data_IF_935868565546
#
_entry.id   IF_935868565546
#
_cell.length_a   1.000
_cell.length_b   1.000
_cell.length_c   1.000
_cell.angle_alpha   90.00
_cell.angle_beta   90.00
_cell.angle_gamma   90.00
#
_symmetry.space_group_name_H-M   'P 1'
#
loop_
_entity.id
_entity.type
_entity.pdbx_description
1 polymer ?
#
# COMPACT_ATOMS: atom_id res chain seq x y z
N UNK A 1 -4.43 -39.53 35.14
CA UNK A 1 -4.29 -39.03 36.28
C UNK A 1 -6.23 -38.92 36.82
N UNK A 2 -6.29 -40.48 37.07
CA UNK A 2 -6.57 -40.93 38.64
C UNK A 2 -6.80 -40.28 39.30
N UNK A 3 -8.32 -40.90 39.69
CA UNK A 3 -9.00 -41.31 41.49
C UNK A 3 -10.44 -41.78 41.18
N UNK A 4 -10.26 -43.17 41.13
CA UNK A 4 -10.50 -43.81 41.90
C UNK A 4 -11.67 -43.20 43.45
N UNK A 5 -12.40 -43.92 44.09
CA UNK A 5 -12.70 -45.03 44.00
C UNK A 5 -13.69 -45.15 45.90
N UNK A 6 -14.90 -45.67 45.36
CA UNK A 6 -15.31 -46.75 46.57
C UNK A 6 -16.48 -47.55 46.09
N UNK A 7 -16.92 -49.39 45.93
CA UNK A 7 -17.81 -49.58 46.30
C UNK A 7 -18.17 -49.81 47.83
N UNK A 8 -19.34 -50.47 48.09
CA UNK A 8 -20.15 -51.12 48.81
C UNK A 8 -21.16 -50.96 49.88
N UNK A 9 -21.71 -51.95 50.39
CA UNK A 9 -22.49 -53.05 49.98
C UNK A 9 -23.73 -53.12 50.94
N UNK A 10 -25.03 -53.37 50.00
CA UNK A 10 -25.82 -54.68 51.10
C UNK A 10 -26.37 -53.92 52.77
N UNK A 11 -28.08 -53.88 52.20
CA UNK A 11 -28.82 -53.88 53.47
C UNK A 11 -30.21 -54.41 53.46
N UNK A 12 -30.47 -55.14 53.67
CA UNK A 12 -31.97 -55.46 53.40
C UNK A 12 -32.66 -55.23 54.49
N UNK A 13 -34.07 -54.72 54.43
CA UNK A 13 -34.96 -54.28 55.34
C UNK A 13 -36.23 -53.85 55.24
N UNK A 14 -37.68 -54.43 55.40
CA UNK A 14 -38.96 -54.26 55.02
C UNK A 14 -39.20 -52.69 56.23
N UNK A 15 -40.25 -51.78 55.85
CA UNK A 15 -41.13 -51.01 56.16
C UNK A 15 -42.32 -50.34 55.64
N UNK A 16 -42.95 -50.75 55.61
CA UNK A 16 -44.13 -49.83 54.76
C UNK A 16 -44.97 -48.80 55.19
N UNK A 17 -44.92 -47.74 54.48
CA UNK A 17 -45.66 -46.63 54.73
C UNK A 17 -46.08 -45.57 53.51
N UNK A 18 -47.56 -45.30 52.78
CA UNK A 18 -47.84 -45.19 51.84
C UNK A 18 -47.48 -43.82 51.59
N UNK A 19 -47.22 -43.16 50.11
CA UNK A 19 -48.03 -42.01 49.83
C UNK A 19 -48.08 -41.85 47.81
N UNK A 20 -48.77 -42.57 47.23
CA UNK A 20 -48.94 -42.70 45.96
C UNK A 20 -49.45 -41.10 45.75
N UNK A 21 -48.30 -40.44 44.96
CA UNK A 21 -48.45 -39.34 44.34
C UNK A 21 -48.77 -39.63 42.57
N UNK A 22 -50.25 -39.54 42.35
CA UNK A 22 -50.13 -39.90 40.75
C UNK A 22 -49.98 -38.90 40.01
N UNK A 23 -49.26 -38.49 38.92
CA UNK A 23 -49.00 -37.63 38.09
C UNK A 23 -49.79 -37.32 37.25
N UNK A 24 -50.38 -36.11 37.19
CA UNK A 24 -51.49 -35.79 36.53
C UNK A 24 -50.96 -35.40 35.46
N UNK A 25 -51.82 -36.32 34.49
CA UNK A 25 -51.74 -36.59 32.92
C UNK A 25 -51.87 -34.84 31.92
N UNK A 26 -51.25 -34.30 31.76
CA UNK A 26 -51.26 -33.01 30.59
C UNK A 26 -52.47 -33.33 29.75
N UNK A 27 -53.82 -32.70 29.94
CA UNK A 27 -54.77 -32.69 29.45
C UNK A 27 -54.49 -31.18 28.24
N UNK A 28 -54.07 -31.43 27.64
CA UNK A 28 -53.70 -30.10 26.68
C UNK A 28 -55.35 -29.32 26.06
N UNK A 29 -55.73 -28.47 26.77
CA UNK A 29 -56.97 -27.83 25.96
C UNK A 29 -57.09 -27.55 24.53
N UNK A 30 -58.68 -27.63 24.21
CA UNK A 30 -58.91 -28.35 23.14
C UNK A 30 -58.66 -26.51 22.59
N UNK A 31 -57.92 -26.37 20.93
CA UNK A 31 -58.04 -24.95 20.84
C UNK A 31 -59.44 -24.72 20.84
N UNK A 32 -59.70 -23.36 21.23
CA UNK A 32 -60.97 -22.15 20.81
C UNK A 32 -60.44 -21.80 19.52
N UNK A 33 -61.55 -21.58 18.63
CA UNK A 33 -61.68 -21.14 16.95
C UNK A 33 -60.99 -20.05 17.40
N UNK A 34 -60.72 -19.14 17.97
CA UNK A 34 -59.98 -17.83 18.71
C UNK A 34 -58.10 -18.49 18.70
N UNK A 35 -58.05 -19.60 19.24
CA UNK A 35 -56.53 -19.55 19.39
C UNK A 35 -55.94 -20.56 18.26
N UNK A 36 -56.91 -20.78 17.55
CA UNK A 36 -56.58 -21.99 16.55
C UNK A 36 -56.69 -20.61 14.90
N UNK A 37 -57.55 -19.66 14.64
CA UNK A 37 -56.90 -18.02 13.99
C UNK A 37 -55.50 -17.68 14.15
N UNK A 38 -55.28 -17.27 15.54
CA UNK A 38 -53.98 -16.83 16.01
C UNK A 38 -53.04 -17.77 15.36
N UNK A 39 -53.12 -19.15 15.62
CA UNK A 39 -51.84 -19.73 15.32
C UNK A 39 -51.58 -20.02 13.82
N UNK A 40 -53.05 -20.01 13.19
CA UNK A 40 -53.18 -19.60 11.72
C UNK A 40 -52.30 -18.14 11.27
N UNK A 41 -52.51 -17.56 11.61
CA UNK A 41 -52.49 -16.12 11.57
C UNK A 41 -50.69 -15.93 11.58
N UNK A 42 -50.16 -16.35 12.79
CA UNK A 42 -48.51 -16.39 13.07
C UNK A 42 -48.32 -16.86 12.27
N UNK A 43 -48.33 -18.35 11.66
CA UNK A 43 -48.10 -18.98 10.61
C UNK A 43 -47.82 -18.54 9.56
N UNK A 44 -49.33 -17.88 8.86
CA UNK A 44 -48.56 -17.01 7.69
C UNK A 44 -47.94 -16.44 8.04
N UNK A 45 -48.02 -15.22 8.83
CA UNK A 45 -47.13 -14.02 8.86
C UNK A 45 -45.08 -14.83 9.33
N UNK A 46 -45.23 -15.66 10.04
CA UNK A 46 -43.75 -16.29 9.88
C UNK A 46 -43.65 -17.02 8.35
N UNK A 47 -44.39 -17.75 7.71
CA UNK A 47 -44.26 -18.23 6.22
C UNK A 47 -43.80 -17.08 5.15
N UNK A 48 -44.62 -15.72 5.63
CA UNK A 48 -44.65 -14.53 4.56
C UNK A 48 -43.10 -13.74 5.21
N UNK A 49 -42.70 -13.76 6.10
CA UNK A 49 -41.76 -13.16 6.57
C UNK A 49 -39.98 -14.22 6.09
N UNK A 50 -40.68 -15.53 6.53
CA UNK A 50 -39.61 -16.62 6.41
C UNK A 50 -39.36 -16.66 4.42
N UNK A 51 -40.59 -16.72 3.69
CA UNK A 51 -39.92 -16.76 2.34
C UNK A 51 -39.23 -15.12 2.01
N UNK A 52 -39.61 -13.93 2.24
CA UNK A 52 -38.84 -12.52 1.87
C UNK A 52 -38.07 -12.53 2.61
N UNK A 53 -37.60 -12.98 3.86
CA UNK A 53 -35.95 -13.15 4.16
C UNK A 53 -35.07 -14.10 3.04
N UNK A 54 -35.31 -15.28 2.60
CA UNK A 54 -34.95 -15.96 1.56
C UNK A 54 -34.86 -15.51 0.56
N UNK A 55 -35.82 -14.67 0.28
CA UNK A 55 -35.73 -13.92 -1.08
C UNK A 55 -34.96 -13.09 -1.12
N UNK A 56 -34.64 -11.80 -0.12
CA UNK A 56 -33.44 -11.30 -0.07
C UNK A 56 -32.13 -11.90 -0.06
N UNK A 57 -32.31 -13.30 0.38
CA UNK A 57 -30.49 -13.94 0.60
C UNK A 57 -30.26 -13.92 -0.46
N UNK A 58 -31.14 -14.50 -1.25
CA UNK A 58 -31.39 -15.26 -2.88
C UNK A 58 -31.11 -14.03 -4.12
N UNK A 59 -31.04 -13.23 -3.69
CA UNK A 59 -30.99 -11.68 -4.79
C UNK A 59 -29.90 -11.69 -5.59
N UNK A 60 -28.83 -12.04 -4.37
CA UNK A 60 -27.21 -11.65 -4.69
C UNK A 60 -26.40 -12.76 -5.13
N UNK A 61 -26.69 -13.51 -5.10
CA UNK A 61 -26.27 -15.37 -5.65
C UNK A 61 -26.82 -16.29 -6.21
N UNK A 62 -28.03 -16.03 -6.43
CA UNK A 62 -28.54 -17.15 -6.86
C UNK A 62 -30.42 -16.64 -7.26
N UNK A 63 -30.78 -15.13 -8.28
CA UNK A 63 -31.47 -15.30 -8.42
C UNK A 63 -33.03 -15.67 -9.19
N UNK A 64 -32.32 -17.04 -9.72
CA UNK A 64 -33.28 -17.58 -10.57
C UNK A 64 -34.50 -18.34 -8.94
N UNK A 65 -33.36 -18.83 -7.66
CA UNK A 65 -34.55 -19.39 -6.97
C UNK A 65 -35.03 -18.25 -6.27
N UNK A 66 -34.85 -16.76 -6.35
CA UNK A 66 -35.49 -15.92 -5.94
C UNK A 66 -37.45 -15.54 -6.62
N UNK A 67 -36.94 -15.92 -7.63
CA UNK A 67 -37.54 -15.52 -8.97
C UNK A 67 -39.11 -17.50 -8.95
N UNK A 68 -38.09 -18.05 -8.09
CA UNK A 68 -38.99 -19.78 -8.13
C UNK A 68 -39.61 -19.48 -7.19
N UNK A 69 -39.41 -18.40 -5.92
CA UNK A 69 -40.28 -17.97 -4.92
C UNK A 69 -41.14 -16.94 -4.89
N UNK A 70 -40.93 -15.88 -5.57
CA UNK A 70 -41.58 -15.04 -5.91
C UNK A 70 -41.34 -14.65 -7.41
N UNK A 71 -42.15 -15.00 -8.36
CA UNK A 71 -42.10 -14.55 -9.83
C UNK A 71 -41.92 -13.30 -10.75
N UNK A 72 -42.35 -12.55 -9.66
CA UNK A 72 -42.28 -11.16 -10.13
C UNK A 72 -41.30 -10.09 -9.17
N UNK A 73 -40.61 -10.64 -8.30
CA UNK A 73 -39.57 -9.93 -7.80
C UNK A 73 -38.84 -9.10 -8.27
N UNK A 74 -38.64 -7.78 -8.17
CA UNK A 74 -38.03 -6.95 -9.15
C UNK A 74 -36.68 -6.74 -8.89
N UNK A 75 -35.74 -7.06 -8.32
CA UNK A 75 -34.63 -7.33 -7.93
C UNK A 75 -34.22 -8.57 -8.69
N UNK A 76 -34.39 -9.58 -8.12
CA UNK A 76 -34.02 -10.64 -9.09
C UNK A 76 -34.01 -10.64 -10.62
N UNK A 77 -35.63 -10.24 -10.97
CA UNK A 77 -35.88 -10.00 -12.40
C UNK A 77 -34.56 -9.83 -13.43
N UNK A 78 -34.05 -8.08 -12.13
CA UNK A 78 -33.15 -7.38 -13.15
C UNK A 78 -31.65 -8.41 -13.18
N UNK A 79 -31.25 -8.84 -11.59
CA UNK A 79 -29.99 -9.30 -11.41
C UNK A 79 -30.28 -11.00 -12.58
N UNK A 80 -31.13 -11.47 -12.64
CA UNK A 80 -31.40 -13.04 -13.45
C UNK A 80 -31.12 -12.63 -14.79
N UNK A 81 -32.00 -10.95 -15.55
CA UNK A 81 -30.93 -10.54 -16.55
C UNK A 81 -30.08 -10.27 -16.82
N UNK A 82 -29.18 -9.81 -15.93
CA UNK A 82 -28.08 -9.19 -15.80
C UNK A 82 -26.69 -10.26 -15.66
N UNK A 83 -27.32 -11.55 -15.59
CA UNK A 83 -26.25 -12.35 -15.32
C UNK A 83 -26.03 -13.51 -16.37
N UNK A 84 -27.92 -13.79 -17.13
CA UNK A 84 -27.53 -14.13 -18.56
C UNK A 84 -27.20 -13.24 -19.50
N UNK A 85 -26.76 -11.56 -19.66
CA UNK A 85 -26.49 -11.04 -20.60
C UNK A 85 -24.97 -11.32 -20.43
N UNK A 86 -24.24 -11.40 -19.15
CA UNK A 86 -22.59 -11.64 -19.12
C UNK A 86 -22.13 -13.09 -19.41
N UNK A 87 -23.14 -14.14 -19.15
CA UNK A 87 -23.17 -15.32 -19.58
C UNK A 87 -23.42 -15.53 -21.25
N UNK A 88 -23.56 -14.35 -22.00
CA UNK A 88 -23.90 -14.89 -23.52
C UNK A 88 -25.14 -15.36 -23.86
N UNK A 89 -25.90 -15.79 -22.83
CA UNK A 89 -27.11 -16.44 -22.93
C UNK A 89 -28.57 -15.86 -23.70
N UNK A 90 -27.70 -14.34 -23.71
CA UNK A 90 -29.21 -13.67 -24.34
C UNK A 90 -28.80 -13.33 -25.75
N UNK A 91 -29.66 -14.42 -26.35
CA UNK A 91 -29.74 -14.40 -28.02
C UNK A 91 -31.07 -13.20 -28.84
N UNK A 92 -30.83 -13.12 -29.73
CA UNK A 92 -31.72 -11.66 -30.32
C UNK A 92 -33.48 -12.90 -30.40
N UNK A 93 -34.20 -11.95 -29.66
CA UNK A 93 -34.41 -10.59 -29.45
C UNK A 93 -34.22 -10.01 -27.93
N UNK A 94 -32.89 -9.86 -27.64
CA UNK A 94 -31.86 -9.66 -26.93
C UNK A 94 -32.40 -8.34 -25.93
N UNK A 95 -32.33 -7.32 -26.73
CA UNK A 95 -32.72 -5.56 -26.01
C UNK A 95 -34.14 -5.12 -25.39
N UNK A 96 -35.31 -6.20 -26.74
CA UNK A 96 -36.50 -5.64 -26.23
C UNK A 96 -36.77 -6.46 -25.06
N UNK A 97 -36.38 -8.15 -25.01
CA UNK A 97 -36.70 -8.77 -23.67
C UNK A 97 -36.12 -7.94 -22.41
N UNK A 98 -34.66 -7.29 -22.46
CA UNK A 98 -34.32 -6.69 -21.43
C UNK A 98 -34.71 -5.50 -21.01
N UNK A 99 -35.49 -5.04 -22.23
CA UNK A 99 -36.54 -3.30 -22.14
C UNK A 99 -37.96 -3.89 -20.95
N UNK A 100 -38.43 -5.45 -21.36
CA UNK A 100 -39.84 -5.69 -20.88
C UNK A 100 -39.33 -5.38 -19.44
N UNK A 101 -38.08 -6.87 -18.72
CA UNK A 101 -38.04 -6.89 -17.41
C UNK A 101 -37.76 -5.87 -16.66
N UNK A 102 -36.77 -4.72 -17.60
CA UNK A 102 -36.72 -3.51 -16.76
C UNK A 102 -37.85 -2.69 -16.78
N UNK A 103 -39.25 -2.47 -17.66
CA UNK A 103 -40.12 -1.60 -17.22
C UNK A 103 -41.16 -2.44 -15.99
N UNK A 104 -41.37 -4.27 -16.11
CA UNK A 104 -41.78 -4.64 -15.03
C UNK A 104 -40.97 -4.58 -13.49
N UNK A 105 -39.81 -4.44 -13.68
CA UNK A 105 -38.66 -4.51 -12.25
C UNK A 105 -39.49 -2.93 -11.89
N UNK A 106 -39.28 -1.88 -12.64
CA UNK A 106 -39.37 -0.45 -12.36
C UNK A 106 -40.72 0.26 -12.02
N UNK A 107 -42.07 -0.69 -12.55
CA UNK A 107 -43.28 -0.85 -12.01
C UNK A 107 -43.35 -1.10 -10.86
N UNK A 108 -43.02 -2.34 -10.08
CA UNK A 108 -42.96 -2.94 -9.04
C UNK A 108 -42.07 -2.19 -7.96
N UNK A 109 -40.97 -1.38 -8.33
CA UNK A 109 -39.74 -0.90 -7.61
C UNK A 109 -39.76 0.42 -8.09
N UNK A 110 -40.01 1.07 -8.08
CA UNK A 110 -39.33 2.27 -8.98
C UNK A 110 -37.64 3.39 -8.64
N UNK A 111 -37.61 2.54 -7.51
CA UNK A 111 -36.35 2.84 -6.55
C UNK A 111 -34.96 1.87 -7.10
N UNK A 112 -35.16 0.73 -7.88
CA UNK A 112 -34.35 -0.23 -8.08
C UNK A 112 -33.24 0.32 -9.53
N UNK A 113 -32.48 0.73 -8.53
CA UNK A 113 -31.21 1.43 -9.28
C UNK A 113 -30.54 0.64 -10.66
N UNK A 114 -30.51 -0.72 -10.20
CA UNK A 114 -29.52 -1.63 -11.30
C UNK A 114 -30.61 -1.60 -12.78
N UNK A 115 -31.89 -1.33 -12.36
CA UNK A 115 -32.92 -1.78 -13.32
C UNK A 115 -33.11 -0.72 -14.42
N UNK A 116 -32.38 0.67 -14.10
CA UNK A 116 -32.04 2.05 -14.92
C UNK A 116 -30.44 1.76 -15.83
N UNK A 117 -29.15 1.27 -15.31
CA UNK A 117 -28.60 0.80 -15.32
C UNK A 117 -28.81 0.33 -16.57
N UNK A 118 -29.42 -1.64 -16.13
CA UNK A 118 -29.42 -2.34 -17.29
C UNK A 118 -30.43 -1.87 -18.37
N UNK A 119 -31.26 -0.65 -18.15
CA UNK A 119 -32.00 0.25 -19.66
C UNK A 119 -31.13 0.68 -20.16
N UNK A 120 -30.21 1.52 -19.65
CA UNK A 120 -28.83 2.15 -20.62
C UNK A 120 -28.34 1.33 -21.01
N UNK A 121 -27.66 0.08 -20.33
CA UNK A 121 -26.83 -0.79 -21.39
C UNK A 121 -27.66 -1.70 -22.32
N UNK A 122 -28.79 -1.61 -22.36
CA UNK A 122 -29.70 -2.48 -23.22
C UNK A 122 -30.12 -1.40 -24.84
N UNK A 123 -29.99 0.01 -24.17
CA UNK A 123 -30.20 0.52 -25.10
C UNK A 123 -28.64 1.87 -25.54
N UNK A 124 -27.71 1.04 -25.28
CA UNK A 124 -26.09 1.83 -25.99
C UNK A 124 -25.93 1.49 -26.74
N UNK A 125 -26.90 0.01 -27.42
CA UNK A 125 -26.50 -0.69 -29.19
C UNK A 125 -27.07 0.64 -30.46
N UNK A 126 -28.15 1.51 -29.72
CA UNK A 126 -28.53 2.45 -30.62
C UNK A 126 -28.21 3.90 -30.59
N UNK A 127 -26.89 3.84 -30.28
CA UNK A 127 -26.01 4.84 -30.05
C UNK A 127 -26.42 6.52 -29.45
N UNK A 128 -27.38 6.11 -29.15
CA UNK A 128 -27.71 7.23 -27.56
C UNK A 128 -27.09 7.63 -26.36
N UNK A 129 -25.80 7.73 -26.58
CA UNK A 129 -24.93 8.14 -25.33
C UNK A 129 -25.34 8.95 -24.19
N UNK A 130 -26.19 10.37 -24.92
CA UNK A 130 -27.10 11.08 -23.78
C UNK A 130 -28.09 10.56 -23.16
N UNK A 131 -28.98 9.69 -23.81
CA UNK A 131 -29.79 8.41 -23.00
C UNK A 131 -28.94 7.38 -21.95
N UNK A 132 -28.00 6.87 -22.40
CA UNK A 132 -27.36 6.33 -21.55
C UNK A 132 -26.79 6.40 -19.83
N UNK A 133 -26.64 7.96 -20.51
CA UNK A 133 -25.58 9.20 -19.49
C UNK A 133 -27.05 9.40 -18.53
N UNK A 134 -28.06 9.79 -19.13
CA UNK A 134 -29.17 9.93 -18.38
C UNK A 134 -29.47 8.93 -17.12
N UNK A 135 -29.83 7.37 -17.97
CA UNK A 135 -30.27 6.40 -17.47
C UNK A 135 -29.07 5.74 -16.03
N UNK A 136 -27.81 6.31 -16.04
CA UNK A 136 -26.20 5.85 -15.25
C UNK A 136 -26.87 6.72 -14.02
N UNK A 137 -26.93 7.74 -14.75
CA UNK A 137 -27.67 9.47 -13.80
C UNK A 137 -28.22 8.94 -12.56
N UNK A 138 -29.61 7.78 -13.38
CA UNK A 138 -30.76 7.61 -12.77
C UNK A 138 -30.13 6.65 -11.64
N UNK A 139 -29.04 5.76 -12.22
CA UNK A 139 -29.13 4.74 -11.29
C UNK A 139 -28.14 4.99 -10.04
N UNK A 140 -27.38 5.93 -10.67
CA UNK A 140 -26.47 6.41 -9.34
C UNK A 140 -27.50 7.22 -8.02
N UNK A 141 -28.32 7.92 -8.54
CA UNK A 141 -28.99 8.88 -7.74
C UNK A 141 -29.89 7.44 -6.80
N UNK A 142 -30.32 6.55 -7.25
CA UNK A 142 -31.25 5.29 -6.63
C UNK A 142 -30.54 4.41 -5.99
N UNK A 143 -28.94 3.89 -6.24
CA UNK A 143 -28.65 2.64 -5.72
C UNK A 143 -26.87 3.34 -6.22
N UNK A 144 -26.66 4.41 -5.22
CA UNK A 144 -24.94 4.65 -5.43
C UNK A 144 -23.85 3.26 -5.21
N UNK A 145 -24.78 2.36 -4.51
CA UNK A 145 -23.63 1.24 -4.44
C UNK A 145 -23.71 0.32 -5.94
N UNK A 146 -23.90 0.50 -7.12
CA UNK A 146 -24.57 -0.02 -8.31
C UNK A 146 -22.91 0.47 -8.45
N UNK A 147 -21.96 -0.78 -8.15
CA UNK A 147 -20.69 -0.54 -9.07
C UNK A 147 -20.52 -0.66 -10.74
N UNK A 148 -21.68 -1.43 -11.21
CA UNK A 148 -21.66 -1.64 -12.68
C UNK A 148 -21.63 0.06 -13.11
N UNK A 149 -22.92 1.01 -12.68
CA UNK A 149 -22.90 2.48 -12.70
C UNK A 149 -21.85 3.05 -12.44
N UNK A 150 -21.45 3.28 -11.25
CA UNK A 150 -19.76 4.23 -11.24
C UNK A 150 -18.80 3.46 -11.88
N UNK A 151 -18.60 2.49 -12.21
CA UNK A 151 -17.60 2.10 -13.70
C UNK A 151 -17.74 3.12 -14.81
N UNK A 152 -19.13 2.15 -15.16
CA UNK A 152 -19.24 3.13 -16.24
C UNK A 152 -19.34 5.08 -16.24
N UNK A 153 -19.69 5.32 -15.06
CA UNK A 153 -20.02 7.08 -14.95
C UNK A 153 -18.32 7.60 -14.52
N UNK A 154 -17.21 6.76 -14.06
CA UNK A 154 -15.94 6.90 -14.59
C UNK A 154 -15.26 7.08 -15.99
N UNK A 155 -15.74 6.02 -16.80
CA UNK A 155 -15.57 5.99 -18.15
C UNK A 155 -15.82 7.16 -18.70
N UNK A 156 -17.46 7.05 -18.68
CA UNK A 156 -18.01 8.76 -19.46
C UNK A 156 -17.01 9.99 -18.38
N UNK A 157 -17.25 10.15 -17.58
CA UNK A 157 -16.09 11.35 -17.18
C UNK A 157 -15.24 11.48 -17.74
N UNK A 158 -14.19 10.30 -17.49
CA UNK A 158 -12.72 10.23 -18.47
C UNK A 158 -12.80 10.53 -19.48
N UNK A 159 -13.73 10.72 -20.70
CA UNK A 159 -14.10 10.70 -22.28
C UNK A 159 -14.46 12.26 -22.03
N UNK A 160 -15.02 12.70 -21.17
CA UNK A 160 -15.41 13.96 -21.03
C UNK A 160 -14.21 15.07 -20.40
N UNK A 161 -12.89 14.68 -20.20
CA UNK A 161 -12.36 14.94 -19.60
C UNK A 161 -12.76 15.89 -18.13
N UNK A 162 -13.58 15.16 -17.24
CA UNK A 162 -14.08 15.82 -16.04
C UNK A 162 -13.44 14.94 -14.83
N UNK A 163 -12.24 15.41 -14.35
CA UNK A 163 -11.25 14.65 -13.67
C UNK A 163 -12.27 14.44 -12.27
N UNK A 164 -12.89 15.69 -12.09
CA UNK A 164 -13.47 15.86 -10.85
C UNK A 164 -14.59 14.87 -10.44
N UNK A 165 -15.22 14.47 -11.72
CA UNK A 165 -16.48 13.73 -11.77
C UNK A 165 -15.80 12.25 -11.61
N UNK A 166 -14.50 12.32 -12.53
CA UNK A 166 -14.45 10.71 -11.82
C UNK A 166 -13.84 10.47 -11.09
N UNK A 167 -12.86 10.94 -10.17
CA UNK A 167 -12.48 11.16 -9.06
C UNK A 167 -13.63 10.73 -7.71
N UNK A 168 -14.40 11.93 -7.78
CA UNK A 168 -16.18 11.42 -7.33
C UNK A 168 -16.36 10.02 -7.76
N UNK A 169 -16.85 9.50 -8.80
CA UNK A 169 -16.99 7.80 -8.94
C UNK A 169 -16.03 6.96 -8.86
N UNK A 170 -14.94 7.25 -8.78
CA UNK A 170 -13.68 6.75 -7.79
C UNK A 170 -13.80 6.31 -6.39
N UNK A 171 -14.45 7.81 -5.47
CA UNK A 171 -14.53 7.19 -4.35
C UNK A 171 -15.61 5.97 -3.91
N UNK A 172 -17.01 6.68 -4.01
CA UNK A 172 -17.71 5.42 -4.59
C UNK A 172 -17.76 4.32 -4.76
N UNK A 173 -17.41 3.91 -5.72
CA UNK A 173 -16.48 2.67 -6.13
C UNK A 173 -15.65 1.63 -5.60
N UNK A 174 -14.75 2.87 -4.67
CA UNK A 174 -13.81 2.27 -3.91
C UNK A 174 -14.32 2.10 -2.17
N UNK A 175 -15.42 2.58 -1.93
CA UNK A 175 -16.20 2.47 -0.92
C UNK A 175 -17.07 1.16 -0.72
N UNK A 176 -17.43 0.41 -2.33
CA UNK A 176 -18.50 -0.27 -2.30
C UNK A 176 -17.63 -1.74 -1.93
N UNK A 177 -16.61 -2.45 -2.74
CA UNK A 177 -16.33 -3.40 -2.15
C UNK A 177 -14.82 -3.26 -2.71
N UNK A 178 -13.62 -4.66 -1.79
CA UNK A 178 -12.59 -4.77 -2.26
C UNK A 178 -12.32 -5.28 -3.38
N UNK A 179 -12.75 -6.27 -4.17
CA UNK A 179 -12.72 -6.35 -5.72
C UNK A 179 -12.55 -5.37 -6.45
N UNK A 180 -13.13 -3.60 -5.99
CA UNK A 180 -12.98 -3.11 -7.46
C UNK A 180 -11.88 -2.45 -6.94
N UNK A 181 -10.99 -2.33 -6.13
CA UNK A 181 -9.69 -2.42 -6.04
C UNK A 181 -8.31 -2.40 -7.16
N UNK A 182 -8.39 -3.85 -6.79
CA UNK A 182 -7.72 -4.81 -8.08
C UNK A 182 -7.88 -4.62 -9.69
N UNK A 183 -9.03 -3.77 -9.85
CA UNK A 183 -9.76 -3.00 -11.20
C UNK A 183 -8.71 -1.62 -11.02
N UNK A 184 -9.57 -0.68 -10.25
CA UNK A 184 -9.24 0.50 -10.40
C UNK A 184 -7.78 1.50 -9.79
N UNK A 185 -7.22 0.51 -8.78
CA UNK A 185 -5.96 0.95 -8.06
C UNK A 185 -4.94 1.25 -9.10
N UNK A 186 -4.33 0.59 -10.21
CA UNK A 186 -3.40 0.21 -11.51
C UNK A 186 -3.73 1.26 -12.13
N UNK A 187 -4.99 1.81 -12.86
CA UNK A 187 -5.47 2.93 -13.45
C UNK A 187 -4.83 4.15 -12.57
N UNK A 188 -5.61 4.39 -11.35
CA UNK A 188 -5.63 5.28 -10.88
C UNK A 188 -4.08 6.02 -10.07
N UNK A 189 -3.15 4.95 -10.30
CA UNK A 189 -2.01 4.71 -10.31
C UNK A 189 -1.16 5.77 -11.22
N UNK A 190 -1.33 5.35 -12.52
CA UNK A 190 -1.13 5.74 -13.72
C UNK A 190 -1.71 7.12 -13.74
N UNK A 191 -2.71 7.79 -13.56
CA UNK A 191 -2.82 8.81 -13.20
C UNK A 191 -2.43 9.56 -12.51
N UNK A 192 -2.03 9.17 -11.66
CA UNK A 192 -0.73 10.28 -11.18
C UNK A 192 0.40 11.15 -11.71
N UNK A 193 0.41 10.34 -12.76
CA UNK A 193 1.64 10.94 -13.86
C UNK A 193 1.17 12.50 -14.29
N UNK A 194 -0.38 12.71 -14.37
CA UNK A 194 -1.28 14.00 -14.74
C UNK A 194 -0.96 15.09 -13.85
N UNK A 195 -0.37 16.23 -13.56
CA UNK A 195 -0.72 16.74 -12.91
C UNK A 195 -2.02 17.58 -12.25
N UNK A 196 -2.62 17.35 -13.27
CA UNK A 196 -4.20 18.02 -12.79
C UNK A 196 -5.12 16.76 -12.30
N UNK A 197 -4.87 15.82 -12.50
CA UNK A 197 -5.51 14.69 -11.39
C UNK A 197 -4.67 14.74 -9.99
N UNK A 198 -3.40 14.72 -9.93
CA UNK A 198 -3.01 14.82 -8.51
C UNK A 198 -3.57 16.06 -7.85
N UNK A 199 -3.81 17.49 -8.77
CA UNK A 199 -4.02 18.62 -8.09
C UNK A 199 -6.01 18.06 -7.60
N UNK A 200 -6.65 17.52 -8.67
CA UNK A 200 -8.00 17.31 -8.19
C UNK A 200 -7.93 16.04 -7.28
N UNK A 201 -6.88 15.61 -6.69
CA UNK A 201 -7.16 14.63 -5.90
C UNK A 201 -6.50 14.54 -4.24
N UNK A 202 -5.74 15.99 -4.05
CA UNK A 202 -5.35 16.44 -3.16
C UNK A 202 -6.13 16.55 -1.79
N UNK A 203 -7.55 17.04 -2.29
CA UNK A 203 -8.80 16.90 -1.21
C UNK A 203 -8.91 15.54 -0.77
N UNK A 204 -8.16 14.10 -0.65
CA UNK A 204 -8.56 13.23 -0.46
C UNK A 204 -7.25 13.08 0.45
N UNK A 205 -6.09 13.58 0.10
CA UNK A 205 -5.01 13.30 1.14
C UNK A 205 -5.14 14.23 1.68
N UNK A 206 -5.88 15.13 2.25
CA UNK A 206 -6.72 16.06 3.91
C UNK A 206 -7.71 15.30 3.86
N UNK A 207 -8.45 14.59 3.76
CA UNK A 207 -9.96 14.11 4.69
C UNK A 207 -9.52 12.65 4.39
N UNK A 208 -8.66 11.52 4.55
CA UNK A 208 -8.23 9.92 4.01
C UNK A 208 -9.97 9.33 4.46
N UNK A 209 -10.38 9.05 2.73
CA UNK A 209 -11.19 8.12 2.33
C UNK A 209 -10.67 6.90 2.99
N UNK A 210 -11.35 5.66 3.47
CA UNK A 210 -11.46 4.15 4.04
C UNK A 210 -9.99 3.59 3.24
N UNK A 211 -10.60 3.57 1.73
CA UNK A 211 -9.50 2.88 0.82
C UNK A 211 -7.91 3.98 0.42
N UNK A 212 -7.88 4.97 1.26
CA UNK A 212 -6.79 5.64 0.50
C UNK A 212 -5.74 4.82 1.03
N UNK A 213 -5.35 4.36 2.32
CA UNK A 213 -4.32 3.56 2.80
C UNK A 213 -3.89 2.76 1.79
N UNK A 214 -4.50 1.86 1.40
CA UNK A 214 -4.82 0.77 0.47
C UNK A 214 -4.49 1.23 -0.93
N UNK A 215 -5.05 2.36 -1.31
CA UNK A 215 -4.43 2.68 -2.60
C UNK A 215 -3.03 3.71 -2.57
N UNK A 216 -2.72 4.15 -1.77
CA UNK A 216 -1.37 4.32 -1.16
C UNK A 216 -0.19 3.70 -1.39
N UNK A 217 -0.62 2.40 -0.49
CA UNK A 217 0.26 1.24 -0.03
C UNK A 217 0.59 0.80 -1.80
N UNK A 218 -0.86 0.65 -2.34
CA UNK A 218 -0.33 -0.06 -3.79
C UNK A 218 0.39 0.40 -4.81
N UNK A 219 0.22 2.08 -4.76
CA UNK A 219 0.42 3.02 -5.80
C UNK A 219 1.83 3.59 -5.21
N UNK A 220 2.87 3.19 -4.24
CA UNK A 220 4.18 2.90 -4.04
C UNK A 220 4.57 2.14 -4.18
N UNK A 221 4.06 0.80 -4.04
CA UNK A 221 4.79 -0.51 -4.34
C UNK A 221 4.51 -1.05 -5.91
N UNK A 222 3.69 -0.61 -6.40
CA UNK A 222 3.70 -0.70 -7.81
C UNK A 222 3.54 0.35 -8.35
N UNK A 223 3.88 1.52 -8.30
CA UNK A 223 3.81 2.45 -9.65
C UNK A 223 5.12 2.32 -10.82
N UNK A 224 4.61 2.15 -12.06
CA UNK A 224 5.97 2.65 -13.08
C UNK A 224 6.62 3.65 -12.91
N UNK A 225 6.13 5.23 -12.37
CA UNK A 225 6.59 6.17 -12.03
C UNK A 225 6.20 6.34 -10.35
N UNK A 226 7.34 5.97 -9.84
CA UNK A 226 7.44 6.30 -8.48
C UNK A 226 7.71 7.81 -8.43
N UNK A 227 8.13 8.92 -9.23
CA UNK A 227 8.24 10.12 -9.26
C UNK A 227 7.15 10.96 -9.29
N UNK A 228 5.68 10.34 -10.15
CA UNK A 228 4.56 10.74 -9.89
C UNK A 228 3.95 10.71 -8.29
N UNK A 229 4.38 9.25 -7.60
CA UNK A 229 3.77 9.67 -6.17
C UNK A 229 4.96 10.31 -5.22
N UNK A 230 5.96 10.84 -5.32
CA UNK A 230 6.67 11.80 -4.82
C UNK A 230 6.05 13.05 -5.11
N UNK A 231 5.84 13.57 -6.02
CA UNK A 231 5.36 14.64 -6.42
C UNK A 231 3.87 14.62 -5.72
N UNK A 232 2.62 13.86 -5.52
CA UNK A 232 1.72 13.87 -4.97
C UNK A 232 1.68 14.42 -3.52
N UNK A 233 2.81 13.21 -2.78
CA UNK A 233 3.06 13.33 -1.27
C UNK A 233 3.55 14.67 -1.17
N UNK A 234 4.65 15.54 -2.40
CA UNK A 234 4.90 16.85 -2.32
C UNK A 234 3.78 17.35 -2.08
N UNK A 235 3.15 17.77 -2.74
CA UNK A 235 2.05 18.64 -3.22
C UNK A 235 0.93 18.62 -2.52
N UNK A 236 0.75 17.69 -1.42
CA UNK A 236 -0.05 17.71 -0.45
C UNK A 236 0.87 17.97 0.82
N UNK A 237 2.01 18.24 1.37
CA UNK A 237 2.09 18.41 2.37
C UNK A 237 3.27 17.52 2.61
N UNK A 238 2.84 16.48 2.44
CA UNK A 238 3.56 14.70 2.74
C UNK A 238 2.18 13.73 2.69
N UNK A 239 2.31 12.60 3.05
CA UNK A 239 1.70 11.66 3.33
C UNK A 239 0.30 12.03 4.41
N UNK A 240 -0.76 11.24 4.12
CA UNK A 240 -1.49 11.60 5.43
C UNK A 240 -1.19 11.14 6.81
N UNK A 241 -1.70 11.90 8.12
CA UNK A 241 -0.82 11.62 9.41
C UNK A 241 -1.36 10.14 9.72
N UNK A 242 -0.87 9.32 10.97
CA UNK A 242 -0.96 8.39 11.85
C UNK A 242 -0.57 7.25 11.47
N UNK A 243 -0.87 6.08 12.28
CA UNK A 243 -0.08 4.82 12.27
C UNK A 243 -0.66 3.98 10.65
N UNK A 244 -1.67 4.02 10.41
CA UNK A 244 -1.92 3.16 8.87
C UNK A 244 -0.58 4.39 7.63
N UNK A 245 0.12 5.17 7.97
CA UNK A 245 0.84 5.69 6.93
C UNK A 245 2.12 5.50 7.55
N UNK A 246 2.48 5.53 8.54
CA UNK A 246 3.94 5.58 8.89
C UNK A 246 5.03 4.85 8.48
N UNK A 247 4.92 4.25 7.66
CA UNK A 247 5.83 3.77 6.50
C UNK A 247 6.01 4.01 5.53
N UNK A 248 5.06 4.93 4.43
CA UNK A 248 4.89 5.31 3.13
C UNK A 248 6.30 5.89 2.84
N UNK A 249 6.89 7.11 3.35
CA UNK A 249 7.87 7.62 3.35
C UNK A 249 9.23 6.60 3.10
N UNK A 250 9.39 6.04 3.68
CA UNK A 250 10.46 4.73 3.47
C UNK A 250 10.03 4.24 2.55
N UNK A 251 8.99 3.57 2.63
CA UNK A 251 8.74 2.11 1.01
C UNK A 251 8.78 3.06 -0.27
N UNK A 252 8.34 4.87 0.16
CA UNK A 252 8.56 5.53 -1.15
C UNK A 252 10.26 5.75 -2.06
N UNK A 253 10.87 6.03 -0.34
CA UNK A 253 12.19 6.43 -0.46
C UNK A 253 12.93 4.71 -1.36
N UNK A 254 12.85 3.48 -0.82
CA UNK A 254 13.20 2.15 -1.42
C UNK A 254 12.91 2.12 -2.84
N UNK A 255 11.41 2.62 -3.59
CA UNK A 255 11.08 2.55 -4.29
C UNK A 255 11.57 3.72 -5.79
N UNK A 256 12.09 4.58 -5.26
CA UNK A 256 12.69 5.47 -5.82
C UNK A 256 14.25 5.27 -6.11
N UNK A 257 14.75 4.75 -5.45
CA UNK A 257 16.31 4.42 -5.48
C UNK A 257 16.41 3.07 -6.50
N UNK A 258 15.15 2.13 -6.38
CA UNK A 258 15.09 1.00 -7.02
C UNK A 258 14.87 0.86 -8.15
N UNK A 259 14.31 2.18 -8.75
CA UNK A 259 13.74 2.65 -9.90
C UNK A 259 15.14 3.93 -10.68
N UNK A 260 16.36 4.05 -10.25
CA UNK A 260 17.08 4.86 -9.76
C UNK A 260 16.75 6.66 -10.38
N UNK A 261 16.02 6.69 -9.93
CA UNK A 261 15.37 8.24 -9.04
C UNK A 261 15.98 8.81 -7.91
N UNK A 262 17.20 8.72 -8.02
CA UNK A 262 18.29 8.87 -6.44
C UNK A 262 17.96 10.45 -6.57
N UNK A 263 18.04 11.43 -7.47
CA UNK A 263 17.57 12.91 -6.75
C UNK A 263 15.80 13.06 -6.80
N UNK A 264 15.10 12.43 -6.81
CA UNK A 264 13.36 12.75 -6.59
C UNK A 264 13.61 11.74 -5.01
N UNK A 265 14.51 10.94 -5.03
CA UNK A 265 14.51 10.27 -3.53
C UNK A 265 15.28 11.63 -2.53
N UNK A 266 16.08 12.13 -2.86
CA UNK A 266 16.78 13.35 -2.29
C UNK A 266 16.28 14.39 -1.71
N UNK A 267 15.21 14.81 -2.93
CA UNK A 267 14.08 15.37 -3.05
C UNK A 267 12.95 15.12 -1.82
N UNK A 268 12.46 13.72 -1.95
CA UNK A 268 11.47 13.51 -1.09
C UNK A 268 11.89 13.47 0.05
N UNK A 269 12.73 12.79 0.43
CA UNK A 269 14.01 12.58 1.92
C UNK A 269 13.86 14.35 2.70
N UNK A 270 14.32 15.35 2.19
CA UNK A 270 13.83 16.62 2.52
C UNK A 270 12.89 17.31 2.94
N UNK A 271 11.36 16.68 2.05
CA UNK A 271 10.33 16.67 2.89
C UNK A 271 9.63 16.14 3.77
N UNK A 272 10.25 15.25 4.37
CA UNK A 272 9.98 14.14 5.28
C UNK A 272 9.94 14.83 6.36
N UNK A 273 8.77 14.71 7.52
CA UNK A 273 8.60 15.72 8.87
C UNK A 273 9.80 15.23 9.77
N UNK A 274 10.91 16.13 10.12
CA UNK A 274 12.26 15.87 11.00
C UNK A 274 13.53 14.71 10.28
N UNK A 275 13.15 15.11 8.65
CA UNK A 275 14.81 14.59 8.27
C UNK A 275 15.26 15.98 8.74
N UNK A 276 16.90 15.05 8.87
CA UNK A 276 17.77 15.43 9.45
C UNK A 276 18.94 16.48 8.12
N UNK A 277 19.18 17.07 7.80
CA UNK A 277 19.99 18.00 6.23
C UNK A 277 21.47 17.34 6.06
N UNK A 278 21.92 17.26 7.79
CA UNK A 278 23.24 16.68 8.10
C UNK A 278 23.16 15.24 7.20
N UNK A 279 22.37 14.51 7.40
CA UNK A 279 22.68 13.20 6.78
C UNK A 279 22.95 12.65 5.38
N UNK A 280 22.27 13.95 4.76
CA UNK A 280 22.70 13.67 3.07
C UNK A 280 24.32 14.64 2.74
N UNK A 281 24.78 15.22 3.46
CA UNK A 281 26.02 16.02 3.86
C UNK A 281 26.93 15.44 4.06
N UNK A 282 27.12 14.21 5.50
CA UNK A 282 28.02 13.75 6.53
C UNK A 282 27.76 12.12 6.00
N UNK A 283 28.93 11.28 6.42
CA UNK A 283 28.89 10.20 5.99
C UNK A 283 29.38 9.47 7.75
N UNK A 284 29.28 10.47 9.04
CA UNK A 284 29.56 10.13 10.56
C UNK A 284 28.41 9.02 10.39
N UNK A 285 28.46 8.68 11.45
CA UNK A 285 27.33 7.50 12.31
C UNK A 285 27.05 7.78 13.49
N UNK A 286 25.28 8.48 12.97
CA UNK A 286 24.53 8.78 14.34
C UNK A 286 23.01 8.36 14.27
N UNK A 287 22.53 8.24 15.04
CA UNK A 287 20.96 7.76 15.51
C UNK A 287 20.10 8.19 14.37
N UNK A 288 20.24 9.37 14.17
CA UNK A 288 19.16 10.11 12.82
C UNK A 288 19.98 9.22 11.60
N UNK A 289 21.58 8.96 11.31
CA UNK A 289 21.71 8.49 9.65
C UNK A 289 22.20 7.22 10.08
N UNK A 290 21.78 6.16 11.05
CA UNK A 290 21.13 4.81 10.94
C UNK A 290 19.89 4.57 11.46
N UNK A 291 18.82 5.39 11.12
CA UNK A 291 17.63 5.57 11.42
C UNK A 291 16.72 4.75 10.33
N UNK A 292 16.32 3.54 10.34
CA UNK A 292 15.93 2.74 9.58
C UNK A 292 14.86 2.83 8.31
N UNK A 293 13.59 4.09 9.22
CA UNK A 293 13.06 4.23 9.05
C UNK A 293 13.80 5.73 7.45
N UNK A 294 14.64 5.94 7.52
CA UNK A 294 14.69 7.27 6.91
C UNK A 294 15.78 6.19 5.45
N UNK A 295 15.81 5.20 5.38
CA UNK A 295 16.73 3.82 4.32
C UNK A 295 16.26 4.38 3.62
N UNK A 296 16.68 4.25 1.98
CA UNK A 296 18.72 3.97 2.08
C UNK A 296 19.21 5.65 1.83
N UNK A 297 18.66 6.72 2.25
CA UNK A 297 19.48 7.86 2.34
C UNK A 297 20.23 7.74 3.72
N UNK A 298 19.74 7.53 4.38
CA UNK A 298 20.55 6.86 5.92
C UNK A 298 21.04 5.45 5.64
N UNK A 299 22.84 5.46 6.30
CA UNK A 299 22.98 4.40 6.43
C UNK A 299 22.14 3.14 6.65
N UNK A 300 21.76 2.24 5.44
CA UNK A 300 21.26 1.02 5.53
C UNK A 300 22.06 -0.13 5.44
N UNK A 301 22.09 -1.10 6.83
CA UNK A 301 23.20 -2.36 7.13
C UNK A 301 21.50 -3.33 6.37
N UNK A 302 22.18 -4.01 5.59
CA UNK A 302 21.41 -5.04 4.82
C UNK A 302 21.65 -6.58 4.49
N UNK A 303 20.73 -7.83 5.04
CA UNK A 303 21.47 -8.87 5.47
C UNK A 303 21.32 -9.55 4.19
N UNK A 304 22.54 -10.15 3.24
CA UNK A 304 22.71 -10.93 2.87
C UNK A 304 23.12 -12.64 3.21
N UNK A 305 22.56 -13.51 2.21
CA UNK A 305 23.28 -14.72 2.78
C UNK A 305 24.50 -14.68 3.22
N UNK A 306 24.83 -14.95 4.84
CA UNK A 306 25.91 -14.99 4.87
C UNK A 306 26.95 -13.80 5.19
N UNK A 307 25.99 -12.86 5.20
CA UNK A 307 26.19 -11.20 5.98
C UNK A 307 25.17 -10.97 6.78
N UNK A 308 25.06 -10.37 8.00
CA UNK A 308 24.40 -10.43 8.85
C UNK A 308 24.98 -8.83 9.86
N UNK A 309 24.19 -7.66 8.79
CA UNK A 309 24.87 -6.72 9.83
C UNK A 309 23.87 -6.18 10.93
N UNK A 310 24.35 -5.49 11.86
CA UNK A 310 23.68 -5.08 13.15
C UNK A 310 24.20 -3.37 13.06
N UNK A 311 22.85 -2.24 13.85
CA UNK A 311 23.02 -0.82 14.20
C UNK A 311 23.10 -1.23 15.34
N UNK A 312 24.63 -1.14 15.89
CA UNK A 312 24.37 -0.88 17.86
C UNK A 312 24.85 -0.04 18.58
N UNK A 313 25.15 0.19 19.53
CA UNK A 313 25.32 1.47 20.37
C UNK A 313 26.89 1.43 20.16
N UNK A 314 27.55 2.22 20.12
CA UNK A 314 29.44 2.36 20.28
C UNK A 314 29.60 1.69 21.36
N UNK A 315 31.01 1.13 21.24
CA UNK A 315 31.75 0.30 22.18
C UNK A 315 32.15 1.40 23.47
N UNK A 316 32.75 2.50 22.89
CA UNK A 316 32.79 4.03 24.02
C UNK A 316 31.83 4.81 24.43
N UNK A 317 30.30 4.01 24.26
CA UNK A 317 29.35 4.85 24.57
C UNK A 317 28.57 5.95 24.26
N UNK A 318 29.06 6.54 22.86
CA UNK A 318 28.92 7.99 22.57
C UNK A 318 28.55 7.30 20.39
N UNK A 319 27.44 7.63 20.33
CA UNK A 319 26.90 7.00 19.18
C UNK A 319 26.84 5.91 18.71
N UNK A 320 27.00 5.54 17.51
CA UNK A 320 26.29 4.48 16.64
C UNK A 320 27.46 3.33 15.77
N UNK A 321 27.44 2.38 16.22
CA UNK A 321 28.66 1.43 14.79
C UNK A 321 27.46 0.19 14.14
N UNK A 322 27.84 0.27 12.97
CA UNK A 322 27.93 -1.13 12.18
C UNK A 322 28.60 -1.73 12.08
N UNK A 323 28.35 -2.70 12.88
CA UNK A 323 29.21 -3.95 13.20
C UNK A 323 28.43 -5.57 12.18
N UNK A 324 29.62 -5.86 11.28
CA UNK A 324 28.96 -7.19 10.61
C UNK A 324 29.54 -8.44 10.53
N UNK A 325 28.66 -9.44 11.00
CA UNK A 325 29.02 -10.83 10.58
C UNK A 325 29.23 -11.66 9.62
N UNK A 326 30.27 -11.81 8.90
CA UNK A 326 30.20 -12.35 7.64
C UNK A 326 30.43 -14.04 7.75
N UNK A 327 30.15 -14.93 6.92
CA UNK A 327 30.60 -15.47 6.82
C UNK A 327 31.93 -16.29 6.14
N UNK A 328 32.46 -17.39 6.21
CA UNK A 328 33.78 -17.74 5.12
C UNK A 328 33.47 -17.96 3.98
N UNK A 329 34.31 -17.14 3.24
CA UNK A 329 33.97 -16.92 1.59
C UNK A 329 32.42 -16.33 0.81
N UNK A 330 32.16 -16.03 2.06
CA UNK A 330 31.10 -14.44 1.34
C UNK A 330 32.02 -13.54 0.76
N UNK A 331 31.11 -12.97 0.00
CA UNK A 331 31.85 -11.59 -0.65
C UNK A 331 30.16 -10.85 -0.74
N UNK A 332 30.12 -9.40 -0.43
CA UNK A 332 29.13 -8.38 -0.94
C UNK A 332 29.47 -7.40 0.13
N UNK A 333 27.93 -6.61 -0.17
CA UNK A 333 27.98 -5.45 0.84
C UNK A 333 27.24 -5.56 1.94
N UNK A 334 27.91 -4.46 2.94
CA UNK A 334 26.72 -4.82 4.68
C UNK A 334 26.44 -3.57 4.98
N UNK A 335 26.94 -2.55 4.12
CA UNK A 335 26.63 -0.95 4.24
C UNK A 335 26.42 -0.54 3.06
N UNK A 336 25.31 0.76 3.34
CA UNK A 336 24.89 1.60 1.79
C UNK A 336 24.39 2.63 2.27
N UNK A 337 24.34 3.86 1.96
CA UNK A 337 23.68 5.33 1.80
C UNK A 337 24.15 5.98 0.59
N UNK A 338 22.70 6.94 0.36
CA UNK A 338 22.87 8.23 0.13
C UNK A 338 23.85 9.11 0.41
N UNK A 339 24.19 9.92 -0.39
CA UNK A 339 25.15 11.69 -0.32
C UNK A 339 24.63 12.02 -0.88
N UNK A 340 24.42 13.80 -1.23
CA UNK A 340 23.83 15.00 -1.78
C UNK A 340 25.08 16.06 -1.44
N UNK A 341 26.52 15.46 -1.14
CA UNK A 341 27.20 17.27 -1.16
C UNK A 341 27.46 17.64 -2.49
N UNK A 342 27.56 18.66 -2.29
CA UNK A 342 27.95 19.87 -3.82
C UNK A 342 29.11 19.75 -4.36
N UNK A 343 29.40 20.34 -5.51
CA UNK A 343 30.98 19.70 -6.46
C UNK A 343 31.91 20.29 -5.97
N UNK A 344 33.20 19.65 -5.31
CA UNK A 344 34.39 20.08 -4.78
C UNK A 344 34.99 18.80 -4.91
N UNK A 345 36.96 19.07 -3.90
CA UNK A 345 37.15 18.19 -3.31
C UNK A 345 37.30 17.93 -2.14
N UNK A 346 37.15 16.39 -1.53
CA UNK A 346 36.74 15.61 -0.51
C UNK A 346 37.70 14.80 0.10
N UNK A 347 38.19 15.20 1.37
CA UNK A 347 38.97 13.77 2.09
C UNK A 347 38.01 12.84 3.23
N UNK A 348 37.86 11.67 2.55
CA UNK A 348 37.33 10.81 4.07
C UNK A 348 38.16 10.11 4.64
N UNK A 349 37.80 9.89 6.15
CA UNK A 349 38.20 9.06 6.50
C UNK A 349 37.51 8.38 7.71
N UNK A 350 37.34 7.14 7.38
CA UNK A 350 36.55 5.74 8.50
C UNK A 350 38.03 5.33 9.38
N UNK A 351 36.88 5.02 10.38
CA UNK A 351 37.49 4.10 11.27
C UNK A 351 36.93 2.87 11.29
N UNK A 352 37.75 1.76 11.10
CA UNK A 352 37.46 0.11 10.73
C UNK A 352 37.57 -0.39 11.84
N UNK A 353 37.16 -1.58 12.32
CA UNK A 353 37.80 -2.87 13.40
C UNK A 353 37.68 -4.21 12.77
N UNK A 354 38.27 -5.24 12.70
CA UNK A 354 38.44 -6.80 12.63
C UNK A 354 38.42 -7.46 13.12
N UNK A 355 37.64 -8.43 13.62
CA UNK A 355 37.58 -9.33 14.61
C UNK A 355 37.78 -10.45 13.89
N UNK A 356 38.29 -11.65 14.36
CA UNK A 356 38.55 -12.81 14.14
C UNK A 356 38.86 -13.28 12.30
N UNK A 357 39.60 -12.32 11.98
CA UNK A 357 40.30 -11.96 10.19
C UNK A 357 41.13 -12.87 9.84
N UNK A 358 41.46 -13.19 8.82
CA UNK A 358 41.95 -14.23 8.23
C UNK A 358 42.90 -13.15 7.34
N UNK A 359 44.03 -13.37 6.83
CA UNK A 359 45.44 -13.12 6.28
C UNK A 359 44.66 -12.93 4.76
N UNK A 360 44.40 -11.65 3.94
CA UNK A 360 43.84 -11.40 2.59
C UNK A 360 42.39 -11.46 2.44
N UNK A 361 41.54 -11.13 4.24
CA UNK A 361 39.58 -10.84 4.29
C UNK A 361 40.54 -9.36 3.86
N UNK A 362 39.12 -8.97 2.96
CA UNK A 362 39.41 -7.32 2.48
C UNK A 362 38.15 -6.55 2.56
N UNK A 363 38.19 -5.08 2.75
CA UNK A 363 37.06 -4.29 3.32
C UNK A 363 37.38 -3.30 1.36
N UNK A 364 36.22 -3.50 0.90
CA UNK A 364 36.06 -1.81 -0.05
C UNK A 364 35.16 -1.13 0.31
N UNK A 365 35.67 0.46 -0.06
CA UNK A 365 34.77 1.26 -0.23
C UNK A 365 34.41 1.73 -1.11
N UNK A 366 33.56 1.87 -1.65
CA UNK A 366 32.97 2.72 -3.01
C UNK A 366 32.74 3.88 -3.01
N UNK A 367 33.00 5.28 -3.14
CA UNK A 367 32.03 5.90 -3.76
C UNK A 367 31.91 6.25 -5.28
N UNK A 368 30.93 6.53 -5.79
CA UNK A 368 30.34 6.57 -7.25
C UNK A 368 28.83 7.70 -6.65
N UNK A 369 29.10 7.95 -8.81
CA UNK A 369 28.24 9.09 -8.64
C UNK A 369 26.60 8.14 -9.22
N UNK A 370 25.54 8.79 -8.63
CA UNK A 370 24.51 8.06 -8.51
C UNK A 370 24.04 7.99 -10.06
N UNK A 371 23.73 8.90 -10.79
CA UNK A 371 23.47 9.61 -11.89
C UNK A 371 24.27 9.26 -13.49
N UNK A 372 25.44 8.85 -12.65
CA UNK A 372 26.64 8.58 -14.07
C UNK A 372 26.32 6.98 -14.31
N UNK A 373 25.93 6.41 -15.66
CA UNK A 373 25.98 5.18 -15.74
C UNK A 373 27.88 4.88 -15.55
N UNK A 374 28.82 5.55 -14.61
CA UNK A 374 29.92 5.44 -14.56
C UNK A 374 30.46 3.74 -14.09
N UNK A 375 31.25 3.27 -15.28
CA UNK A 375 31.95 2.05 -14.87
C UNK A 375 33.25 2.88 -14.15
N UNK A 376 33.15 3.69 -13.26
CA UNK A 376 34.36 4.77 -12.51
C UNK A 376 34.16 5.40 -11.18
N UNK A 377 34.34 4.81 -9.84
CA UNK A 377 34.12 5.26 -9.10
C UNK A 377 34.27 6.85 -8.84
N UNK A 378 34.44 7.68 -7.84
CA UNK A 378 34.66 8.75 -7.40
C UNK A 378 35.76 8.30 -7.04
N UNK A 379 35.72 7.52 -5.49
CA UNK A 379 36.49 6.95 -4.83
C UNK A 379 36.47 5.46 -4.63
N UNK A 380 37.38 4.80 -4.81
CA UNK A 380 37.21 3.38 -4.06
C UNK A 380 38.76 2.93 -3.41
N UNK A 381 38.73 2.64 -2.62
CA UNK A 381 39.97 1.85 -1.58
C UNK A 381 39.31 0.43 -1.13
N UNK A 382 40.73 -0.55 -1.64
CA UNK A 382 40.51 -2.09 -0.84
C UNK A 382 41.63 -1.85 -0.21
N UNK A 383 41.07 -2.59 1.04
CA UNK A 383 42.20 -2.30 1.98
C UNK A 383 41.82 -4.18 2.89
N UNK A 384 42.91 -4.16 3.56
CA UNK A 384 43.64 -5.94 4.00
C UNK A 384 42.77 -5.41 5.48
N UNK A 385 41.77 -6.36 6.07
CA UNK A 385 41.49 -6.05 7.21
C UNK A 385 42.51 -6.53 8.57
N UNK A 386 42.45 -5.43 9.35
CA UNK A 386 43.18 -5.45 10.79
C UNK A 386 42.58 -5.40 11.53
N UNK A 387 43.11 -5.55 13.04
CA UNK A 387 42.32 -5.10 14.09
C UNK A 387 41.70 -4.40 14.61
N UNK A 388 42.55 -2.98 14.18
CA UNK A 388 41.83 -1.46 14.10
C UNK A 388 42.66 -0.82 12.19
N UNK A 389 42.26 -0.26 12.21
CA UNK A 389 42.64 0.61 10.80
C UNK A 389 41.92 1.67 10.26
N UNK A 390 42.03 2.08 9.23
CA UNK A 390 41.82 3.63 8.61
C UNK A 390 41.72 3.32 7.23
N UNK A 391 40.64 3.52 6.86
CA UNK A 391 40.57 4.10 5.32
C UNK A 391 40.19 5.20 5.61
N UNK A 392 41.40 5.77 4.51
CA UNK A 392 41.59 7.53 4.03
C UNK A 392 41.68 7.86 2.51
N UNK A 393 41.12 8.83 1.96
CA UNK A 393 41.91 9.40 0.73
C UNK A 393 41.06 10.15 0.41
N UNK A 394 40.88 10.69 -1.31
CA UNK A 394 40.79 12.09 -1.66
C UNK A 394 40.20 11.92 -2.50
N UNK A 395 38.72 12.55 -3.02
CA UNK A 395 38.01 12.44 -4.08
C UNK A 395 37.60 13.42 -4.79
N UNK A 396 37.14 13.56 -6.08
CA UNK A 396 36.43 15.03 -6.76
C UNK A 396 34.96 14.92 -7.01
N UNK A 397 33.95 15.20 -6.59
CA UNK A 397 32.60 15.42 -6.67
C UNK A 397 32.55 16.50 -8.06
N UNK A 398 32.00 16.00 -9.19
CA UNK A 398 32.43 16.81 -10.25
C UNK A 398 30.82 17.47 -10.23
N UNK A 399 30.91 18.77 -10.91
CA UNK A 399 29.47 19.38 -11.68
C UNK A 399 27.93 18.68 -11.55
N UNK A 400 28.21 17.49 -12.67
CA UNK A 400 26.77 16.73 -12.98
C UNK A 400 26.70 15.78 -11.61
N UNK A 401 27.16 15.71 -10.92
CA UNK A 401 26.85 14.68 -9.65
C UNK A 401 26.16 15.12 -8.64
N UNK A 402 24.44 15.19 -8.51
CA UNK A 402 24.22 15.81 -7.51
C UNK A 402 23.65 14.78 -6.78
N UNK A 403 23.87 13.62 -6.48
CA UNK A 403 23.85 12.67 -5.39
C UNK A 403 24.90 11.68 -6.06
N UNK A 404 25.14 10.93 -5.00
CA UNK A 404 26.56 9.72 -4.77
C UNK A 404 25.74 8.75 -3.83
N UNK A 405 26.45 7.73 -4.02
CA UNK A 405 26.11 6.43 -3.42
C UNK A 405 27.54 6.08 -2.91
N UNK A 406 27.38 5.61 -1.47
CA UNK A 406 28.39 5.07 -0.60
C UNK A 406 27.97 3.66 -0.30
N UNK A 407 28.83 2.67 -0.11
CA UNK A 407 28.44 1.01 -0.60
C UNK A 407 30.10 1.17 0.37
N UNK A 408 30.19 0.15 1.17
CA UNK A 408 31.28 -0.77 2.08
C UNK A 408 30.69 -2.18 2.01
N UNK A 409 31.32 -2.76 1.17
CA UNK A 409 31.65 -4.18 0.73
C UNK A 409 33.22 -4.97 1.65
N UNK A 410 32.54 -6.34 1.96
CA UNK A 410 33.58 -7.23 2.41
C UNK A 410 33.99 -8.44 1.42
N UNK A 411 35.38 -9.26 1.62
CA UNK A 411 35.47 -9.55 0.48
C UNK A 411 36.40 -10.97 1.79
N UNK A 412 35.76 -11.89 1.77
CA UNK A 412 36.13 -12.76 3.13
C UNK A 412 37.07 -14.02 2.44
N UNK A 413 38.16 -14.36 2.58
CA UNK A 413 39.31 -15.01 2.43
C UNK A 413 39.12 -16.02 2.89
N UNK A 414 38.45 -16.35 4.16
CA UNK A 414 38.81 -17.40 5.72
C UNK A 414 37.85 -18.37 5.17
N UNK A 415 39.45 -19.82 5.42
CA UNK A 415 39.03 -21.10 5.22
C UNK A 415 37.45 -21.81 6.00
N UNK A 416 37.51 -21.59 7.18
CA UNK A 416 36.29 -21.30 7.98
C UNK A 416 36.22 -20.84 9.08
N UNK A 417 35.10 -20.06 9.48
CA UNK A 417 34.89 -19.47 10.73
C UNK A 417 33.75 -18.41 9.98
N UNK A 418 34.09 -17.53 10.94
CA UNK A 418 33.18 -16.11 10.70
C UNK A 418 34.41 -14.84 10.95
N UNK A 419 34.15 -13.39 10.25
CA UNK A 419 35.11 -12.24 9.89
C UNK A 419 33.77 -11.75 10.87
N UNK A 420 34.38 -10.39 11.46
CA UNK A 420 33.51 -9.39 13.02
C UNK A 420 34.18 -8.32 11.67
N UNK A 421 33.93 -7.65 11.29
CA UNK A 421 33.61 -6.20 10.75
C UNK A 421 33.07 -5.01 11.48
N UNK A 422 33.46 -4.09 11.86
CA UNK A 422 32.46 -2.72 12.60
C UNK A 422 33.18 -1.42 11.76
N UNK A 423 31.98 -1.23 11.50
CA UNK A 423 32.28 -0.03 10.98
C UNK A 423 31.44 1.42 11.90
N UNK A 424 32.98 1.89 12.68
CA UNK A 424 33.32 2.49 14.18
C UNK A 424 32.42 4.45 13.53
N UNK A 425 33.19 4.77 12.85
CA UNK A 425 32.44 6.73 12.21
C UNK A 425 33.36 6.35 11.04
N UNK A 426 32.74 7.70 10.40
CA UNK A 426 33.04 8.33 9.05
C UNK A 426 32.96 9.79 8.88
N UNK A 427 34.24 10.47 8.33
CA UNK A 427 34.34 11.81 8.34
C UNK A 427 34.65 12.32 6.86
N UNK A 428 33.82 13.14 6.22
CA UNK A 428 34.20 13.93 4.96
C UNK A 428 34.38 15.26 5.35
N UNK A 429 35.71 15.73 5.15
CA UNK A 429 35.95 17.55 4.87
C UNK A 429 36.61 17.71 3.74
N UNK A 430 35.61 18.71 3.42
CA UNK A 430 35.96 19.65 1.78
C UNK A 430 37.20 20.32 2.22
N UNK A 431 37.93 20.05 1.36
CA UNK A 431 39.31 20.18 0.97
C UNK A 431 39.07 21.96 0.31
N UNK A 432 39.53 22.89 0.97
CA UNK A 432 39.54 23.97 0.11
C UNK A 432 40.40 23.96 -1.25
N UNK A 433 39.31 24.56 -2.14
CA UNK A 433 40.25 24.80 -3.63
C UNK A 433 41.26 25.34 -3.33
N UNK A 434 41.88 24.95 -4.06
CA UNK A 434 42.98 26.27 -4.02
C UNK A 434 42.83 27.27 -5.53
N UNK A 435 41.59 27.67 -5.56
CA UNK A 435 41.18 28.55 -6.71
C UNK A 435 40.61 29.76 -5.45
N UNK A 436 41.39 30.82 -5.33
CA UNK A 436 41.13 32.49 -5.73
C UNK A 436 39.53 31.92 -6.21
N UNK A 437 38.69 33.10 -5.84
CA UNK A 437 37.41 33.68 -6.54
C UNK A 437 38.23 34.54 -7.48
N UNK A 438 38.60 34.87 -8.88
CA UNK A 438 39.03 36.09 -9.44
C UNK A 438 37.74 37.08 -9.56
N UNK A 439 38.27 38.14 -9.13
CA UNK A 439 37.17 39.04 -8.98
C UNK A 439 36.68 39.30 -10.17
N UNK A 440 35.47 39.50 -10.52
CA UNK A 440 34.73 39.94 -11.91
C UNK A 440 35.48 41.00 -12.49
N UNK A 441 35.82 41.32 -13.98
CA UNK A 441 36.62 42.09 -14.59
C UNK A 441 36.02 43.88 -13.88
N UNK A 442 36.89 44.41 -13.25
CA UNK A 442 35.86 46.12 -12.94
C UNK A 442 36.04 46.60 -14.04
N UNK A 443 34.27 46.93 -14.96
CA UNK A 443 34.20 47.74 -16.22
C UNK A 443 34.81 49.45 -15.73
N UNK A 444 35.32 49.78 -16.45
CA UNK A 444 36.07 51.38 -16.35
C UNK A 444 34.23 51.82 -16.62
N UNK A 445 34.39 53.21 -15.59
CA UNK A 445 33.31 53.82 -16.27
C UNK A 445 33.60 54.75 -17.19
N UNK A 446 32.32 55.42 -17.77
CA UNK A 446 32.94 56.23 -19.38
C UNK A 446 32.98 57.35 -18.49
N UNK A 447 33.98 57.97 -18.78
CA UNK A 447 34.47 60.04 -18.57
C UNK A 447 32.95 60.56 -19.26
N UNK A 448 32.40 61.64 -18.32
CA UNK A 448 32.15 62.97 -18.35
C UNK A 448 32.84 63.26 -19.75
N UNK A 449 32.08 63.36 -21.06
CA UNK A 449 32.44 64.70 -21.58
C UNK A 449 31.67 65.21 -22.24
N UNK A 450 30.90 66.15 -22.62
CA UNK A 450 30.12 66.63 -23.55
C UNK A 450 28.53 66.57 -23.54
#
# INVERSE_FOLDING_TARGET
MALRSKAGRTGRGKGAGGFARARPALRLPQPTRRGLALLVGTALLAYGAGTSAAVNVFHARAPELALALDGDDPVALVRDAQLRINAGEMGEPGPARVLAVVRESVRELPINGPAFRLYGLSSAASADLPGVRRQMALSDRMERRDLGAQLWLIEDAVERNDIAAALGHYDKALRIRESSRAILFPVLTGAMESPLVRARFLPYMQDPPPWLEGFLRYAVANSADPVAIARLAGEAGGFPEGPAFATRDTELLRQLVAADEYEAAVAHYRRIPGADPEVLISLALTENATASDRAPVSWQAFELAGIEPYVLAARDGIGVEIEAELEAGYTGPFARKLLAVPPGTYALEADMRGEDFSSGDRVRWTIACATAAANEPLFESEDEVTEDFRIAGNFTVPAGCPVQTVRIDADTRVASGYLKLVFADARLTPLADGGSPTPPPTSPLPSEAD
#
